data_IF_149351537747
#
_entry.id   IF_149351537747
#
_cell.length_a   1.000
_cell.length_b   1.000
_cell.length_c   1.000
_cell.angle_alpha   90.00
_cell.angle_beta   90.00
_cell.angle_gamma   90.00
#
_symmetry.space_group_name_H-M   'P 1'
#
loop_
_entity.id
_entity.type
_entity.pdbx_description
1 polymer ?
#
# COMPACT_ATOMS: atom_id res chain seq x y z
N UNK A 1 -6.73 -6.70 12.20
CA UNK A 1 -5.63 -6.49 11.57
C UNK A 1 -5.94 -5.82 10.39
N UNK A 2 -5.12 -4.63 9.28
CA UNK A 2 -5.84 -3.99 8.22
C UNK A 2 -5.34 -5.02 7.33
N UNK A 3 -4.46 -6.14 7.24
CA UNK A 3 -4.10 -6.99 5.94
C UNK A 3 -4.06 -8.32 6.29
N UNK A 4 -4.69 -9.38 5.85
CA UNK A 4 -4.82 -10.75 6.00
C UNK A 4 -4.73 -11.73 4.61
N UNK A 5 -4.26 -12.83 4.15
CA UNK A 5 -4.16 -13.86 3.38
C UNK A 5 -5.64 -14.39 3.42
N UNK A 6 -6.15 -14.94 2.36
CA UNK A 6 -7.30 -15.47 2.39
C UNK A 6 -7.01 -16.48 0.77
N UNK A 7 -6.73 -17.49 1.39
CA UNK A 7 -6.22 -18.39 -0.08
C UNK A 7 -5.70 -17.37 -1.07
N UNK A 8 -5.78 -17.14 -2.51
CA UNK A 8 -5.58 -16.67 -3.15
C UNK A 8 -5.65 -15.12 -3.58
N UNK A 9 -6.19 -14.46 -2.53
CA UNK A 9 -6.99 -13.50 -2.12
C UNK A 9 -6.11 -12.78 -0.81
N UNK A 10 -5.49 -11.33 -0.73
CA UNK A 10 -5.20 -10.48 -0.32
C UNK A 10 -6.00 -9.49 0.16
N UNK A 11 -7.00 -9.56 1.83
CA UNK A 11 -7.71 -8.56 2.12
C UNK A 11 -6.85 -7.02 2.42
N UNK A 12 -6.87 -6.07 2.21
CA UNK A 12 -6.70 -4.98 2.54
C UNK A 12 -7.90 -3.89 3.32
N UNK A 13 -8.14 -3.92 4.45
CA UNK A 13 -8.91 -3.49 4.89
C UNK A 13 -10.17 -3.91 4.37
N UNK A 14 -11.67 -3.45 3.87
CA UNK A 14 -12.53 -4.23 3.35
C UNK A 14 -12.08 -4.39 2.13
N UNK A 15 -11.82 -4.39 1.28
CA UNK A 15 -10.85 -4.50 -0.26
C UNK A 15 -10.54 -6.40 -0.22
N UNK A 16 -10.89 -7.25 -1.36
CA UNK A 16 -10.35 -7.97 -1.74
C UNK A 16 -9.25 -7.96 -2.89
N UNK A 17 -8.31 -8.55 -2.87
CA UNK A 17 -7.20 -8.46 -4.53
C UNK A 17 -6.86 -9.75 -4.35
N UNK A 18 -6.86 -10.33 -5.98
CA UNK A 18 -6.11 -11.22 -6.10
C UNK A 18 -4.76 -11.13 -6.09
N UNK A 19 -4.13 -12.34 -5.64
CA UNK A 19 -2.72 -12.20 -5.20
C UNK A 19 -1.82 -11.64 -6.56
N UNK A 20 -2.69 -13.21 -7.28
CA UNK A 20 -1.78 -13.34 -9.05
C UNK A 20 -1.99 -11.96 -9.79
N UNK A 21 -2.43 -11.19 -9.40
CA UNK A 21 -3.06 -9.85 -10.22
C UNK A 21 -2.56 -9.17 -9.80
N UNK A 22 -1.56 -8.61 -8.59
CA UNK A 22 -0.78 -7.78 -8.14
C UNK A 22 0.24 -7.49 -9.08
N UNK A 23 1.10 -6.41 -9.55
CA UNK A 23 2.16 -6.20 -10.47
C UNK A 23 2.78 -6.01 -9.24
N UNK A 24 2.85 -4.73 -8.17
CA UNK A 24 3.71 -3.89 -7.31
C UNK A 24 2.59 -3.34 -6.57
N UNK A 25 3.24 -3.17 -5.39
CA UNK A 25 3.14 -2.26 -3.90
C UNK A 25 3.96 -1.37 -3.82
N UNK A 26 3.55 0.00 -3.05
CA UNK A 26 4.01 1.37 -2.72
C UNK A 26 3.55 2.19 -2.18
N UNK A 27 4.42 2.68 -0.99
CA UNK A 27 3.61 3.72 -0.77
C UNK A 27 3.85 4.97 -1.47
N UNK A 28 2.65 5.50 -1.31
CA UNK A 28 2.59 6.81 -2.24
C UNK A 28 3.84 7.62 -2.20
N UNK A 29 4.68 7.85 -3.44
CA UNK A 29 5.80 8.58 -3.45
C UNK A 29 5.03 10.22 -4.12
N UNK A 30 4.69 10.98 -3.34
CA UNK A 30 4.53 12.42 -3.42
C UNK A 30 5.21 12.86 -2.24
N UNK A 31 6.30 13.99 -3.16
CA UNK A 31 6.85 14.67 -2.70
C UNK A 31 6.01 16.29 -2.12
N UNK A 32 5.58 16.63 -1.41
CA UNK A 32 4.72 17.91 -1.42
C UNK A 32 5.65 18.97 -1.26
N UNK A 33 5.77 20.12 -2.21
CA UNK A 33 6.57 21.27 -2.15
C UNK A 33 5.73 22.40 -1.54
N UNK A 34 6.78 23.29 -1.03
CA UNK A 34 5.63 24.55 -0.52
C UNK A 34 5.87 25.78 -1.68
N UNK A 35 5.24 26.75 -1.58
CA UNK A 35 5.73 27.76 -2.57
C UNK A 35 6.72 27.95 -3.22
N UNK A 36 8.06 27.79 -2.34
CA UNK A 36 9.67 27.93 -2.41
C UNK A 36 9.97 26.72 -2.95
N UNK A 37 9.44 25.27 -3.35
CA UNK A 37 9.98 24.61 -4.14
C UNK A 37 10.79 23.77 -2.89
N UNK A 38 10.31 23.61 -1.60
CA UNK A 38 11.53 23.35 -0.88
C UNK A 38 10.39 21.72 -0.18
N UNK A 39 10.65 20.68 0.28
CA UNK A 39 9.86 19.80 0.60
C UNK A 39 9.32 19.36 1.99
N UNK A 40 8.35 19.91 1.96
CA UNK A 40 7.09 20.17 3.43
C UNK A 40 7.16 18.97 4.56
N UNK A 41 6.80 17.38 3.31
CA UNK A 41 7.09 16.24 4.27
C UNK A 41 6.54 15.00 2.96
N UNK A 42 7.30 14.17 3.65
CA UNK A 42 7.50 12.89 3.25
C UNK A 42 6.58 11.67 3.50
N UNK A 43 5.94 12.21 4.24
CA UNK A 43 5.08 10.90 5.28
C UNK A 43 4.00 10.93 4.69
N UNK A 44 3.60 10.00 3.98
CA UNK A 44 1.94 9.70 3.04
C UNK A 44 1.60 8.25 4.12
N UNK A 45 0.35 8.69 4.59
CA UNK A 45 -0.25 7.53 5.19
C UNK A 45 -0.89 6.60 3.76
N UNK A 46 -0.47 6.54 3.15
CA UNK A 46 -0.90 5.45 2.02
C UNK A 46 -0.49 4.78 1.23
N UNK A 47 -0.69 3.32 0.79
CA UNK A 47 -0.25 2.31 0.03
C UNK A 47 -0.84 2.23 -1.44
N UNK A 48 -0.09 1.94 -2.56
CA UNK A 48 -0.89 2.45 -3.77
C UNK A 48 -0.58 0.83 -4.06
N UNK A 49 -2.10 -0.48 -4.37
CA UNK A 49 -1.56 -1.38 -5.11
C UNK A 49 -1.97 -1.54 -6.53
N UNK A 50 -0.62 -1.59 -7.23
CA UNK A 50 -0.74 -1.83 -8.78
C UNK A 50 -1.28 -3.11 -9.56
N UNK A 51 -2.35 -2.88 -10.08
CA UNK A 51 -2.44 -4.73 -9.80
C UNK A 51 -2.60 -4.55 -11.57
N UNK A 52 -3.08 -5.61 -12.53
CA UNK A 52 -3.15 -5.45 -14.13
C UNK A 52 -4.33 -4.76 -14.49
N UNK A 53 -5.69 -4.78 -13.76
CA UNK A 53 -6.89 -3.58 -13.75
C UNK A 53 -6.85 -1.86 -13.42
N UNK A 54 -5.73 -1.59 -12.78
CA UNK A 54 -5.49 -0.39 -12.33
C UNK A 54 -5.16 -0.23 -10.89
N UNK A 55 -4.82 0.80 -10.09
CA UNK A 55 -4.09 1.27 -8.44
C UNK A 55 -5.11 1.50 -7.77
N UNK A 56 -4.85 0.92 -7.14
CA UNK A 56 -5.97 1.17 -5.68
C UNK A 56 -5.26 1.45 -4.26
N UNK A 57 -5.56 2.72 -4.21
CA UNK A 57 -5.05 3.54 -3.33
C UNK A 57 -5.77 3.02 -1.86
N UNK A 58 -4.76 2.64 -0.27
CA UNK A 58 -5.59 2.47 0.89
C UNK A 58 -4.88 3.63 1.53
N UNK A 59 -5.65 4.03 2.49
CA UNK A 59 -5.04 5.41 3.47
C UNK A 59 -5.05 4.87 5.27
N UNK A 60 -4.14 4.85 5.78
CA UNK A 60 -3.73 4.13 6.90
C UNK A 60 -4.10 5.43 8.03
N UNK A 61 -4.68 5.20 9.23
CA UNK A 61 -4.45 6.33 10.60
C UNK A 61 -3.42 6.96 10.67
N UNK A 62 -2.45 5.63 10.85
CA UNK A 62 -0.93 5.68 11.34
C UNK A 62 0.17 5.38 10.92
N UNK A 63 1.52 5.86 10.57
CA UNK A 63 2.47 5.26 10.20
C UNK A 63 3.01 3.81 10.18
N UNK A 64 3.13 3.49 11.83
CA UNK A 64 3.33 2.30 11.71
C UNK A 64 2.43 1.37 11.19
N UNK A 65 1.20 1.47 11.60
CA UNK A 65 0.09 0.79 10.25
C UNK A 65 -0.01 0.83 9.24
N UNK A 66 0.38 1.63 8.62
CA UNK A 66 1.00 1.35 7.06
C UNK A 66 1.98 0.78 6.90
N UNK A 67 2.96 1.06 7.31
CA UNK A 67 4.45 0.40 7.42
C UNK A 67 4.35 -0.97 7.77
N UNK A 68 3.59 -1.59 8.52
CA UNK A 68 3.02 -3.15 9.24
C UNK A 68 2.28 -3.60 8.04
N UNK A 69 1.20 -2.84 7.59
CA UNK A 69 0.86 -3.45 6.63
C UNK A 69 1.44 -3.71 4.87
N UNK A 70 2.07 -2.99 5.16
CA UNK A 70 3.46 -2.60 3.53
C UNK A 70 4.01 -4.01 3.91
N UNK A 71 4.82 -4.41 5.22
CA UNK A 71 5.64 -5.55 5.20
C UNK A 71 5.01 -6.86 4.79
N UNK A 72 3.90 -6.54 5.66
CA UNK A 72 2.72 -8.12 5.51
C UNK A 72 2.50 -8.17 4.34
N UNK A 73 2.19 -7.36 3.30
CA UNK A 73 1.73 -7.32 1.64
C UNK A 73 3.03 -7.94 1.28
N UNK A 74 4.18 -7.00 1.21
CA UNK A 74 5.54 -8.15 0.58
C UNK A 74 5.71 -9.56 1.04
N UNK A 75 5.52 -9.70 2.70
CA UNK A 75 5.64 -10.70 2.64
C UNK A 75 4.80 -11.80 1.98
N UNK A 76 3.80 -11.76 1.97
CA UNK A 76 2.52 -12.25 1.67
C UNK A 76 3.05 -12.44 -0.23
N UNK A 77 3.56 -11.51 -0.63
CA UNK A 77 3.89 -11.40 -2.20
C UNK A 77 5.02 -12.46 -2.10
N UNK A 78 6.21 -12.51 -1.55
CA UNK A 78 7.29 -13.23 -1.40
C UNK A 78 7.32 -14.79 -1.69
N UNK A 79 6.05 -15.18 -0.65
CA UNK A 79 5.93 -16.74 -0.39
C UNK A 79 5.49 -17.04 -1.26
N UNK A 80 4.97 -16.30 -2.62
CA UNK A 80 4.52 -17.45 -3.93
C UNK A 80 5.87 -17.37 -5.33
#
# INVERSE_FOLDING_TARGET
MPISQHGKFVRVQNTFIKIDSIIMVRPKDLVQYDHEDRILSKDFLEIHIYTMKGSFPFLFQEFEQRDLALEKLLTILSEL
#
